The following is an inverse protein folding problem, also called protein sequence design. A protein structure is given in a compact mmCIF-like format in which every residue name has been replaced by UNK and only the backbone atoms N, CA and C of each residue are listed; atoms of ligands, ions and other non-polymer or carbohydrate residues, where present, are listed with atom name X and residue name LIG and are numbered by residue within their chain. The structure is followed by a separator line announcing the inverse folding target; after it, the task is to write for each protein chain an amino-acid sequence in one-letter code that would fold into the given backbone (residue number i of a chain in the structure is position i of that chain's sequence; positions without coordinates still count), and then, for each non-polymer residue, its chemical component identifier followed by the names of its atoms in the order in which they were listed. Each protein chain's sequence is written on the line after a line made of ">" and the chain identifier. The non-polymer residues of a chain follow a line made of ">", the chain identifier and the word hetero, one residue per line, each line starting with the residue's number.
data_IF_415589734331
#
_entry.id   IF_415589734331
#
_cell.length_a   1.000
_cell.length_b   1.000
_cell.length_c   1.000
_cell.angle_alpha   90.00
_cell.angle_beta   90.00
_cell.angle_gamma   90.00
#
_symmetry.space_group_name_H-M   'P 1'
#
loop_
_entity.id
_entity.type
_entity.pdbx_description
1 polymer ?
#
# COMPACT_ATOMS: atom_id res chain seq x y z
N UNK A 1 16.24 0.53 -6.67
CA UNK A 1 15.49 -0.30 -7.43
C UNK A 1 14.45 -0.37 -7.15
N UNK A 2 13.64 -0.55 -8.20
CA UNK A 2 12.03 -0.50 -7.88
C UNK A 2 11.96 -2.23 -7.28
N UNK A 3 10.90 -2.35 -6.14
CA UNK A 3 10.18 -3.89 -5.97
C UNK A 3 8.85 -3.70 -5.74
N UNK A 4 8.52 -4.75 -6.47
CA UNK A 4 6.81 -5.35 -5.90
C UNK A 4 6.83 -5.12 -4.96
N UNK A 5 5.53 -4.53 -4.02
CA UNK A 5 5.10 -4.35 -2.68
C UNK A 5 3.81 -5.40 -2.57
N UNK A 6 3.29 -4.79 -3.46
CA UNK A 6 1.19 -5.64 -3.51
C UNK A 6 1.33 -5.71 -5.34
N UNK A 7 0.55 -6.69 -5.73
CA UNK A 7 0.03 -7.27 -6.53
C UNK A 7 -1.07 -8.11 -6.45
N UNK A 8 -2.19 -7.01 -7.04
CA UNK A 8 -3.83 -8.01 -7.19
C UNK A 8 -4.11 -7.10 -8.57
N UNK A 9 -5.82 -7.80 -8.57
CA UNK A 9 -6.68 -6.75 -9.36
C UNK A 9 -6.70 -5.84 -9.25
N UNK A 10 -6.98 -4.59 -10.27
CA UNK A 10 -6.99 -3.22 -10.18
C UNK A 10 -7.93 -2.39 -9.05
N UNK A 11 -8.84 -2.95 -9.15
CA UNK A 11 -10.06 -3.12 -8.37
C UNK A 11 -9.90 -3.14 -6.78
N UNK A 12 -9.08 -4.51 -6.58
CA UNK A 12 -8.74 -4.73 -4.85
C UNK A 12 -7.43 -3.30 -4.50
N UNK A 13 -6.93 -3.42 -5.54
CA UNK A 13 -5.42 -2.17 -5.07
C UNK A 13 -5.74 -1.14 -4.50
N UNK A 14 -6.91 -0.37 -5.39
CA UNK A 14 -7.30 0.37 -4.98
C UNK A 14 -8.58 0.94 -3.84
N UNK A 15 -9.25 -0.23 -3.13
CA UNK A 15 -10.39 -0.16 -2.49
C UNK A 15 -9.87 -1.10 -1.32
N UNK A 16 -9.02 -2.19 -1.57
CA UNK A 16 -8.93 -2.65 -0.43
C UNK A 16 -7.02 -2.58 -0.59
N UNK A 17 -6.14 -1.72 -0.44
CA UNK A 17 -4.80 -1.98 -0.71
C UNK A 17 -4.28 -2.35 1.08
N UNK A 18 -3.77 -3.18 0.57
CA UNK A 18 -3.18 -3.95 2.38
C UNK A 18 -1.45 -3.57 2.26
N UNK A 19 -1.05 -3.58 1.45
CA UNK A 19 0.07 -2.76 2.02
C UNK A 19 0.39 -1.38 2.44
N UNK A 20 1.39 -1.32 3.73
CA UNK A 20 1.15 0.10 4.29
C UNK A 20 1.49 1.35 2.99
N UNK A 21 2.65 1.65 2.48
CA UNK A 21 2.86 2.12 1.10
C UNK A 21 2.15 2.35 0.18
N UNK A 22 1.21 1.31 0.00
CA UNK A 22 0.26 1.61 -1.55
C UNK A 22 -1.27 2.10 -0.80
N UNK A 23 -1.28 1.85 0.50
CA UNK A 23 -2.30 2.61 1.32
C UNK A 23 -1.78 4.31 1.53
N UNK A 24 -0.58 4.55 1.66
CA UNK A 24 -0.02 5.95 1.78
C UNK A 24 -0.28 6.66 0.51
N UNK A 25 0.45 6.11 -0.62
CA UNK A 25 0.07 6.37 -2.07
C UNK A 25 -1.54 6.52 -2.94
N UNK A 26 -2.00 5.72 -1.96
CA UNK A 26 -3.39 6.20 -2.72
C UNK A 26 -4.09 7.18 -1.93
N UNK A 27 -3.72 7.44 -0.21
CA UNK A 27 -4.13 8.40 0.43
C UNK A 27 -3.39 9.87 0.01
N UNK A 28 -2.69 9.84 -0.89
CA UNK A 28 -1.80 10.81 -1.59
C UNK A 28 -2.39 11.49 -2.76
N UNK A 29 -3.81 10.88 -2.84
CA UNK A 29 -4.55 11.07 -4.37
C UNK A 29 -5.73 11.89 -4.13
N UNK A 30 -5.91 13.08 -4.37
CA UNK A 30 -6.50 13.65 -4.42
C UNK A 30 -7.92 13.53 -5.09
N UNK A 31 -9.42 13.45 -3.92
CA UNK A 31 -10.77 13.50 -3.82
C UNK A 31 -11.36 14.71 -4.93
N UNK A 32 -12.14 14.11 -6.04
CA UNK A 32 -13.34 15.70 -6.88
C UNK A 32 -13.99 15.91 -6.43
N UNK A 33 -14.01 15.47 -5.19
CA UNK A 33 -15.22 16.42 -4.15
C UNK A 33 -14.91 17.11 -3.48
N UNK A 34 -14.78 18.86 -3.33
CA UNK A 34 -13.88 19.68 -2.32
C UNK A 34 -14.30 19.71 -1.18
N UNK A 35 -15.73 18.92 -0.84
CA UNK A 35 -16.07 18.58 0.66
C UNK A 35 -15.57 17.53 1.45
N UNK A 36 -15.10 16.55 0.36
CA UNK A 36 -14.56 14.98 0.97
C UNK A 36 -12.85 15.50 1.47
N UNK A 37 -12.56 15.05 2.64
CA UNK A 37 -10.96 15.32 2.99
C UNK A 37 -11.18 13.53 3.13
N UNK A 38 -9.83 13.70 2.10
CA UNK A 38 -9.38 11.75 2.09
C UNK A 38 -8.21 12.83 3.52
N UNK A 39 -8.66 11.67 4.84
CA UNK A 39 -7.24 11.79 5.63
C UNK A 39 -5.90 11.17 4.90
N UNK A 40 -4.74 11.81 4.54
CA UNK A 40 -3.27 11.88 4.05
C UNK A 40 -2.85 10.82 5.55
N UNK A 41 -2.29 9.67 4.94
CA UNK A 41 -1.80 8.85 5.68
C UNK A 41 -0.27 9.51 5.82
N UNK A 42 0.06 10.10 6.66
CA UNK A 42 1.81 9.95 6.86
C UNK A 42 2.66 8.77 6.84
N UNK A 43 3.40 8.43 6.37
CA UNK A 43 3.97 6.94 6.64
C UNK A 43 5.24 8.05 7.24
N UNK A 44 5.34 7.75 8.69
CA UNK A 44 6.30 7.54 9.56
C UNK A 44 7.55 6.87 9.14
N UNK A 45 8.96 7.40 9.64
CA UNK A 45 9.80 6.36 9.28
C UNK A 45 9.85 4.85 9.50
N UNK A 46 9.54 4.52 10.46
CA UNK A 46 8.98 3.04 10.38
C UNK A 46 9.06 2.17 9.28
N UNK A 47 7.49 3.14 8.74
CA UNK A 47 7.26 2.18 7.25
C UNK A 47 8.68 2.74 6.42
N UNK A 48 8.89 3.43 6.08
CA UNK A 48 10.23 3.79 5.31
C UNK A 48 11.11 2.84 5.33
N UNK A 49 11.64 2.35 6.61
CA UNK A 49 12.29 0.82 6.81
C UNK A 49 11.88 -0.42 6.17
N UNK A 50 10.58 -0.50 6.03
CA UNK A 50 9.97 -1.54 4.98
C UNK A 50 10.19 -1.57 3.75
N UNK A 51 11.02 -0.03 3.08
CA UNK A 51 11.48 -0.08 1.61
C UNK A 51 12.76 -0.22 1.32
N UNK A 52 14.15 -0.68 2.55
CA UNK A 52 14.92 -0.99 2.45
C UNK A 52 15.48 -2.73 2.45
N UNK A 53 13.91 -3.19 3.09
CA UNK A 53 14.36 -4.80 2.77
C UNK A 53 13.15 -5.24 2.77
N UNK A 54 12.17 -5.17 1.20
CA UNK A 54 11.07 -5.44 0.74
C UNK A 54 10.78 -7.00 0.92
N UNK A 55 10.62 -7.94 1.61
CA UNK A 55 9.96 -9.59 1.62
C UNK A 55 9.93 -9.81 0.65
N UNK A 56 9.76 -11.34 0.07
CA UNK A 56 9.30 -11.67 -1.40
C UNK A 56 7.77 -11.48 -0.97
N UNK A 57 6.93 -11.54 -1.90
CA UNK A 57 5.74 -11.69 -1.93
C UNK A 57 4.83 -12.82 -1.35
N UNK A 58 3.87 -12.65 -0.64
CA UNK A 58 3.22 -13.66 -0.06
C UNK A 58 1.82 -13.95 -0.55
N UNK A 59 0.76 -14.23 -0.90
CA UNK A 59 -0.35 -14.07 -1.08
C UNK A 59 -1.14 -14.89 0.11
N UNK A 60 -1.52 -13.54 0.54
CA UNK A 60 -2.51 -13.18 1.65
C UNK A 60 -4.02 -13.50 1.25
N UNK A 61 -4.66 -13.89 0.07
CA UNK A 61 -5.77 -13.82 -0.43
C UNK A 61 -5.70 -14.17 -1.58
N UNK A 62 -6.56 -15.09 -2.45
CA UNK A 62 -6.61 -15.37 -3.86
C UNK A 62 -6.14 -14.39 -4.68
N UNK A 63 -5.13 -14.34 -5.46
CA UNK A 63 -4.69 -13.49 -6.06
C UNK A 63 -4.27 -11.82 -5.88
N UNK A 64 -4.16 -11.90 -4.33
CA UNK A 64 -3.41 -10.84 -3.83
C UNK A 64 -2.34 -11.10 -3.08
N UNK A 65 -1.04 -10.45 -3.35
CA UNK A 65 -0.12 -10.82 -2.68
C UNK A 65 0.64 -9.61 -2.10
N UNK A 66 1.10 -9.71 -1.16
CA UNK A 66 1.62 -9.18 -0.19
C UNK A 66 3.14 -8.71 0.46
N UNK A 67 3.92 -7.71 0.42
CA UNK A 67 5.32 -7.89 0.57
C UNK A 67 5.07 -7.58 2.44
N UNK A 68 4.77 -7.95 3.34
CA UNK A 68 4.51 -7.98 4.87
C UNK A 68 5.68 -8.61 5.12
N UNK A 69 6.68 -7.39 6.21
CA UNK A 69 7.21 -8.20 7.57
C UNK A 69 6.44 -8.67 8.17
N UNK A 70 6.75 -9.98 8.88
CA UNK A 70 5.97 -11.05 9.67
C UNK A 70 6.17 -10.18 11.11
N UNK A 71 5.48 -10.16 11.57
CA UNK A 71 5.32 -9.26 13.13
C UNK A 71 5.95 -9.93 14.28
#
# INVERSE_FOLDING_TARGET
>A
RGRAVELAEAKKLVREPKHPYTKALLSAVPVVDPDSKRKRIVLRDDASSAITEIPPLREVEPGHWVALRES
#
